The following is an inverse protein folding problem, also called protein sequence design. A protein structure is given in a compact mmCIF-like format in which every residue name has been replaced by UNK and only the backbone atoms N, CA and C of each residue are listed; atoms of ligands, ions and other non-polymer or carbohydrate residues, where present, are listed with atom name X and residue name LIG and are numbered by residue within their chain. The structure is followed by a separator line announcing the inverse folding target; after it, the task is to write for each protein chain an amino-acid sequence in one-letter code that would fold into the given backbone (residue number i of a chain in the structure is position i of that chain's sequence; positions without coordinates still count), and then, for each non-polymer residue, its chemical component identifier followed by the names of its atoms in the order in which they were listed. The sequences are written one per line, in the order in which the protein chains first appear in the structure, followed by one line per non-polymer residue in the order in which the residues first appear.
data_IF_998317288689
#
_entry.id   IF_998317288689
#
_cell.length_a   1.000
_cell.length_b   1.000
_cell.length_c   1.000
_cell.angle_alpha   90.00
_cell.angle_beta   90.00
_cell.angle_gamma   90.00
#
_symmetry.space_group_name_H-M   'P 1'
#
loop_
_entity.id
_entity.type
_entity.pdbx_description
1 polymer ?
#
# COMPACT_ATOMS: atom_id res chain seq x y z
N UNK A 1 -9.24 0.74 13.00
CA UNK A 1 -11.02 1.43 12.80
C UNK A 1 -10.64 1.64 11.39
N UNK A 2 -11.79 0.66 10.99
CA UNK A 2 -12.41 0.78 9.42
C UNK A 2 -13.17 2.12 9.60
N UNK A 3 -12.03 2.28 7.75
CA UNK A 3 -12.83 3.55 7.21
C UNK A 3 -14.19 3.53 6.86
N UNK A 4 -14.91 5.07 7.12
CA UNK A 4 -16.33 5.12 6.77
C UNK A 4 -16.14 5.09 4.80
N UNK A 5 -17.44 4.92 4.54
CA UNK A 5 -18.06 4.74 3.15
C UNK A 5 -17.08 6.61 2.51
N UNK A 6 -17.62 7.40 2.60
CA UNK A 6 -17.31 8.64 2.34
C UNK A 6 -15.40 9.01 2.52
N UNK A 7 -14.82 8.75 3.50
CA UNK A 7 -13.33 8.12 3.89
C UNK A 7 -12.79 7.43 2.68
N UNK A 8 -13.47 6.46 2.05
CA UNK A 8 -12.87 5.44 1.48
C UNK A 8 -13.17 6.43 -0.26
N UNK A 9 -14.11 6.95 -0.69
CA UNK A 9 -14.54 7.40 -1.67
C UNK A 9 -13.34 8.65 -1.74
N UNK A 10 -13.20 9.39 -0.85
CA UNK A 10 -12.54 10.64 -1.08
C UNK A 10 -10.67 10.16 -1.05
N UNK A 11 -10.44 9.10 -0.77
CA UNK A 11 -9.26 8.43 -0.43
C UNK A 11 -8.77 7.88 -2.06
N UNK A 12 -9.94 7.09 -2.04
CA UNK A 12 -9.66 6.72 -4.05
C UNK A 12 -9.82 7.57 -5.00
N UNK A 13 -10.53 8.81 -5.47
CA UNK A 13 -10.57 9.92 -5.83
C UNK A 13 -9.69 10.80 -5.80
N UNK A 14 -9.04 11.23 -4.63
CA UNK A 14 -7.62 11.74 -4.28
C UNK A 14 -6.10 10.72 -4.94
N UNK A 15 -6.56 9.79 -4.72
CA UNK A 15 -4.85 8.85 -4.68
C UNK A 15 -5.21 8.44 -6.33
N UNK A 16 -6.20 8.32 -7.27
CA UNK A 16 -6.40 8.45 -8.53
C UNK A 16 -6.01 9.43 -8.99
N UNK A 17 -6.14 10.15 -8.89
CA UNK A 17 -5.67 11.59 -9.23
C UNK A 17 -4.47 12.19 -9.28
N UNK A 18 -3.38 11.72 -8.03
CA UNK A 18 -2.49 11.63 -7.77
C UNK A 18 -1.43 10.73 -8.32
N UNK A 19 -2.10 9.95 -9.11
CA UNK A 19 -1.20 8.52 -9.59
C UNK A 19 -2.11 9.05 -11.59
N UNK A 20 -2.15 9.61 -11.80
CA UNK A 20 -2.78 10.08 -12.89
C UNK A 20 -3.94 9.07 -13.68
N UNK A 21 -4.58 8.12 -12.88
CA UNK A 21 -5.50 6.84 -12.73
C UNK A 21 -6.60 7.21 -13.51
N UNK A 22 -6.43 7.18 -14.42
CA UNK A 22 -8.01 7.51 -15.52
C UNK A 22 -9.32 5.95 -14.63
N UNK A 23 -10.08 6.37 -13.75
CA UNK A 23 -10.78 5.70 -12.75
C UNK A 23 -12.17 5.67 -14.02
N UNK A 24 -12.69 4.67 -14.65
CA UNK A 24 -13.59 5.08 -15.72
C UNK A 24 -14.93 4.01 -14.62
N UNK A 25 -15.94 5.46 -15.16
CA UNK A 25 -17.48 4.84 -14.25
C UNK A 25 -17.83 3.69 -14.12
N UNK A 26 -17.50 3.11 -14.96
CA UNK A 26 -18.21 1.42 -15.36
C UNK A 26 -17.38 0.85 -13.81
N UNK A 27 -15.74 0.92 -13.40
CA UNK A 27 -15.27 0.70 -12.58
C UNK A 27 -14.99 1.06 -11.01
N UNK A 28 -15.75 2.00 -10.95
CA UNK A 28 -16.15 2.80 -9.75
C UNK A 28 -16.37 1.77 -8.66
N UNK A 29 -17.41 1.25 -8.98
CA UNK A 29 -18.29 0.64 -7.46
C UNK A 29 -17.35 -0.70 -7.32
N UNK A 30 -16.37 -1.39 -8.08
CA UNK A 30 -15.57 -2.43 -7.99
C UNK A 30 -14.03 -1.96 -7.66
N UNK A 31 -13.75 -0.46 -7.99
CA UNK A 31 -12.49 -0.44 -6.93
C UNK A 31 -12.59 -0.11 -5.46
N UNK A 32 -13.99 0.62 -5.18
CA UNK A 32 -14.17 1.02 -3.80
C UNK A 32 -14.76 -0.15 -3.09
N UNK A 33 -15.51 -1.08 -3.57
CA UNK A 33 -15.27 -2.50 -3.00
C UNK A 33 -14.39 -3.27 -2.54
N UNK A 34 -13.60 -3.34 -3.24
CA UNK A 34 -11.97 -3.82 -3.07
C UNK A 34 -11.30 -3.26 -2.03
N UNK A 35 -11.26 -1.96 -2.41
CA UNK A 35 -10.50 -0.70 -0.97
C UNK A 35 -11.44 -0.84 -0.19
N UNK A 36 -12.20 -0.95 0.16
CA UNK A 36 -12.98 -1.38 1.49
C UNK A 36 -12.55 -2.68 2.23
N UNK A 37 -12.51 -3.69 0.98
CA UNK A 37 -11.59 -4.85 1.60
C UNK A 37 -10.40 -4.73 1.87
N UNK A 38 -9.47 -4.45 1.56
CA UNK A 38 -8.29 -4.14 1.92
C UNK A 38 -7.90 -3.20 2.64
N UNK A 39 -8.74 -2.28 3.09
CA UNK A 39 -8.65 -1.10 4.68
C UNK A 39 -9.08 -2.27 5.75
N UNK A 40 -10.02 -3.17 5.54
CA UNK A 40 -10.23 -4.07 7.15
C UNK A 40 -9.11 -4.83 6.75
N UNK A 41 -8.23 -5.35 5.97
CA UNK A 41 -6.76 -6.28 6.32
C UNK A 41 -6.01 -5.56 6.58
N UNK A 42 -5.91 -4.39 6.31
CA UNK A 42 -4.51 -3.17 7.02
C UNK A 42 -5.09 -3.01 8.59
N UNK A 43 -6.58 -2.86 8.76
CA UNK A 43 -7.00 -2.94 10.22
C UNK A 43 -6.20 -3.60 11.11
N UNK A 44 -6.58 -4.70 10.16
CA UNK A 44 -5.64 -6.23 11.54
C UNK A 44 -4.09 -6.37 11.01
N UNK A 45 -3.46 -5.83 10.88
CA UNK A 45 -2.35 -5.37 10.55
C UNK A 45 -1.44 -4.33 11.37
N UNK A 46 -2.38 -2.92 11.47
CA UNK A 46 -1.97 -2.19 12.51
C UNK A 46 -2.21 -2.30 13.53
N UNK A 47 -3.39 -3.19 14.11
CA UNK A 47 -3.31 -3.81 15.59
C UNK A 47 -2.04 -4.66 16.37
N UNK A 48 -0.74 -4.94 15.29
CA UNK A 48 -0.09 -5.87 15.62
C UNK A 48 0.75 -4.46 16.15
N UNK A 49 1.56 -4.93 17.43
CA UNK A 49 2.59 -4.24 17.88
C UNK A 49 4.23 -4.24 17.03
N UNK A 50 4.61 -2.66 16.76
CA UNK A 50 5.95 -2.68 16.19
C UNK A 50 6.22 -1.86 16.76
N UNK A 51 7.48 -2.59 17.31
CA UNK A 51 8.82 -1.71 17.76
C UNK A 51 9.69 -0.58 16.72
N UNK A 52 10.12 0.35 16.91
CA UNK A 52 10.57 1.47 15.64
C UNK A 52 11.78 0.54 15.22
N UNK A 53 12.44 -0.12 15.81
CA UNK A 53 13.79 -0.97 15.22
C UNK A 53 13.63 -2.24 15.09
N UNK A 54 12.12 -2.57 14.06
CA UNK A 54 11.75 -3.72 13.26
C UNK A 54 12.01 -3.05 11.72
N UNK A 55 12.85 -4.18 11.19
CA UNK A 55 13.51 -3.60 10.11
C UNK A 55 12.79 -4.12 9.48
N UNK A 56 12.27 -4.12 7.63
CA UNK A 56 11.37 -4.61 6.55
C UNK A 56 12.20 -5.88 6.52
N UNK A 57 11.47 -7.16 6.23
CA UNK A 57 12.02 -8.32 5.70
C UNK A 57 13.04 -8.22 4.90
N UNK A 58 12.54 -7.49 3.62
CA UNK A 58 13.83 -7.42 2.50
C UNK A 58 14.39 -5.67 3.34
N UNK A 59 15.98 -5.77 3.22
CA UNK A 59 16.63 -4.80 3.72
C UNK A 59 18.00 -4.42 2.89
N UNK A 60 18.50 -3.49 2.36
CA UNK A 60 19.39 -3.39 1.47
C UNK A 60 20.83 -3.52 2.82
N UNK A 61 21.54 -4.86 1.99
CA UNK A 61 22.91 -4.92 1.92
C UNK A 61 24.06 -4.75 0.90
N UNK A 62 24.97 -3.92 1.10
CA UNK A 62 25.79 -3.10 0.63
C UNK A 62 26.54 -4.39 0.02
N UNK A 63 26.96 -4.67 -1.42
CA UNK A 63 28.07 -5.56 -1.74
C UNK A 63 29.87 -4.62 -1.41
N UNK A 64 30.16 -5.91 -0.56
CA UNK A 64 31.56 -5.59 -0.25
C UNK A 64 32.58 -5.20 -1.79
N UNK A 65 33.40 -3.80 -1.40
CA UNK A 65 34.33 -4.05 -2.56
C UNK A 65 35.30 -5.00 -2.75
N UNK A 66 35.35 -5.72 -4.03
CA UNK A 66 36.01 -6.46 -4.49
C UNK A 66 35.26 -8.13 -5.29
N UNK A 67 34.44 -7.99 -5.55
CA UNK A 67 33.87 -8.96 -5.83
C UNK A 67 34.04 -8.77 -7.85
N UNK A 68 34.84 -8.69 -8.30
CA UNK A 68 35.05 -8.91 -9.77
C UNK A 68 34.02 -9.84 -10.43
N UNK A 69 33.30 -9.47 -11.63
CA UNK A 69 32.55 -10.42 -12.08
C UNK A 69 33.22 -11.40 -12.69
N UNK A 70 33.58 -12.79 -12.62
CA UNK A 70 34.17 -13.71 -13.04
C UNK A 70 33.30 -13.25 -14.72
N UNK A 71 33.89 -13.57 -15.95
CA UNK A 71 33.22 -13.17 -16.90
C UNK A 71 33.55 -14.97 -17.92
#
# INVERSE_FOLDING_TARGET
MSLRPEQIEAFVDASAAALELNLRPEHREGVLRYFALAADMAALLDAVPLDPHVEPAVNFAPVPPGRRHAE
#
